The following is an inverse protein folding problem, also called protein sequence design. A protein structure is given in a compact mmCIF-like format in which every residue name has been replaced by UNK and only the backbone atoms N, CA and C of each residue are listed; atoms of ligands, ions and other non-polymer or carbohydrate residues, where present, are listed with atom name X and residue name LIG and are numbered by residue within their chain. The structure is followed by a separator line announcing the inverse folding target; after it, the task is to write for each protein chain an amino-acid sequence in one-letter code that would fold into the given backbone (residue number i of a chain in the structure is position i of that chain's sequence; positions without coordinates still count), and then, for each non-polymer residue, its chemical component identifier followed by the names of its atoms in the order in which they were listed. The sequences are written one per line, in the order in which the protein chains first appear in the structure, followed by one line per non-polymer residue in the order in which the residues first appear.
data_IF_902167861786
#
_entry.id   IF_902167861786
#
_cell.length_a   1.000
_cell.length_b   1.000
_cell.length_c   1.000
_cell.angle_alpha   90.00
_cell.angle_beta   90.00
_cell.angle_gamma   90.00
#
_symmetry.space_group_name_H-M   'P 1'
#
loop_
_entity.id
_entity.type
_entity.pdbx_description
1 polymer ?
#
# COMPACT_ATOMS: atom_id res chain seq x y z
N UNK A 1 -42.11 0.90 -17.73
CA UNK A 1 -42.09 -1.16 -16.96
C UNK A 1 -40.62 -1.50 -17.96
N UNK A 2 -41.64 -1.74 -19.12
CA UNK A 2 -40.53 -2.84 -19.48
C UNK A 2 -39.34 -2.80 -20.62
N UNK A 3 -39.22 -1.25 -20.44
CA UNK A 3 -37.94 -0.84 -20.98
C UNK A 3 -37.10 -0.71 -20.05
N UNK A 4 -37.21 -0.37 -18.47
CA UNK A 4 -36.66 -0.24 -17.58
C UNK A 4 -35.69 -1.66 -17.33
N UNK A 5 -36.78 -2.44 -17.31
CA UNK A 5 -36.01 -3.81 -16.99
C UNK A 5 -34.76 -4.49 -18.21
N UNK A 6 -35.16 -3.67 -19.08
CA UNK A 6 -34.33 -3.94 -20.17
C UNK A 6 -33.37 -3.16 -19.80
N UNK A 7 -32.85 -1.83 -19.36
CA UNK A 7 -31.75 -1.19 -19.27
C UNK A 7 -30.83 -1.47 -18.28
N UNK A 8 -31.63 -2.57 -17.01
CA UNK A 8 -30.79 -2.63 -15.92
C UNK A 8 -30.42 -4.21 -16.37
N UNK A 9 -31.22 -5.07 -17.37
CA UNK A 9 -30.28 -6.37 -17.34
C UNK A 9 -29.15 -6.41 -18.36
N UNK A 10 -28.80 -5.04 -19.48
CA UNK A 10 -28.23 -4.76 -20.25
C UNK A 10 -26.88 -4.67 -19.53
N UNK A 11 -27.23 -3.48 -18.15
CA UNK A 11 -26.36 -3.01 -17.89
C UNK A 11 -25.54 -4.32 -16.98
N UNK A 12 -26.51 -4.96 -15.96
CA UNK A 12 -26.12 -6.19 -15.45
C UNK A 12 -25.21 -7.16 -16.28
N UNK A 13 -25.74 -7.79 -17.40
CA UNK A 13 -24.90 -8.07 -18.48
C UNK A 13 -23.51 -7.56 -18.97
N UNK A 14 -22.97 -6.49 -18.75
CA UNK A 14 -22.43 -5.33 -19.06
C UNK A 14 -20.93 -5.42 -18.14
N UNK A 15 -21.57 -5.57 -16.60
CA UNK A 15 -20.73 -5.74 -15.24
C UNK A 15 -20.35 -6.96 -14.76
N UNK A 16 -21.16 -8.21 -16.19
CA UNK A 16 -20.58 -9.63 -15.32
C UNK A 16 -18.74 -9.19 -15.09
N UNK A 17 -17.98 -8.86 -14.39
CA UNK A 17 -16.57 -9.21 -13.40
C UNK A 17 -17.04 -11.12 -14.08
N UNK A 18 -16.57 -11.59 -14.63
CA UNK A 18 -16.10 -13.25 -14.49
C UNK A 18 -14.63 -12.99 -13.97
N UNK A 19 -14.57 -13.17 -12.52
CA UNK A 19 -13.22 -13.68 -12.42
C UNK A 19 -12.57 -14.37 -13.35
N UNK A 20 -11.20 -13.91 -13.52
CA UNK A 20 -10.39 -14.63 -14.88
C UNK A 20 -10.06 -15.70 -13.62
N UNK A 21 -10.26 -17.05 -14.43
CA UNK A 21 -9.51 -17.65 -13.18
C UNK A 21 -8.22 -17.98 -13.39
N UNK A 22 -7.36 -17.51 -12.67
CA UNK A 22 -6.12 -17.26 -13.19
C UNK A 22 -5.67 -18.30 -12.13
N UNK A 23 -5.10 -19.40 -13.02
CA UNK A 23 -4.11 -20.64 -12.27
C UNK A 23 -3.13 -19.86 -11.96
N UNK A 24 -2.84 -20.14 -10.48
CA UNK A 24 -1.59 -19.71 -10.25
C UNK A 24 -0.40 -20.17 -10.67
N UNK A 25 -0.29 -21.41 -11.90
CA UNK A 25 1.12 -21.27 -12.67
C UNK A 25 1.91 -22.16 -12.00
N UNK A 26 2.22 -21.98 -10.70
CA UNK A 26 3.64 -22.05 -10.36
C UNK A 26 3.55 -23.61 -9.15
N UNK A 27 2.19 -24.57 -9.56
CA UNK A 27 1.89 -25.73 -8.87
C UNK A 27 1.87 -25.43 -7.46
N UNK A 28 1.57 -24.47 -6.68
CA UNK A 28 1.37 -24.06 -5.08
C UNK A 28 0.36 -24.72 -4.60
N UNK A 29 0.51 -25.30 -3.74
CA UNK A 29 -0.46 -26.16 -2.85
C UNK A 29 -0.37 -25.12 -1.48
N UNK A 30 -1.91 -25.28 -0.75
CA UNK A 30 -2.30 -24.83 0.61
C UNK A 30 -1.13 -25.23 1.18
N UNK A 31 -0.61 -24.05 2.12
CA UNK A 31 0.43 -24.69 3.26
C UNK A 31 -0.51 -25.88 4.10
N UNK A 32 -1.31 -25.76 4.74
CA UNK A 32 -2.18 -26.61 5.88
C UNK A 32 -1.97 -28.16 4.70
N UNK A 33 -2.13 -28.54 3.07
CA UNK A 33 -1.74 -29.53 2.66
C UNK A 33 -0.35 -30.19 2.41
N UNK A 34 0.43 -28.95 2.89
CA UNK A 34 2.25 -29.01 2.14
C UNK A 34 2.96 -30.33 3.64
N UNK A 35 3.49 -31.43 3.22
CA UNK A 35 4.05 -32.12 4.14
C UNK A 35 5.52 -31.53 4.52
N UNK A 36 5.88 -31.31 3.95
CA UNK A 36 7.39 -30.19 4.24
C UNK A 36 7.06 -29.00 5.43
N UNK A 37 5.90 -28.25 4.73
CA UNK A 37 5.24 -27.34 5.82
C UNK A 37 4.45 -27.76 7.53
N UNK A 38 4.65 -29.03 7.13
CA UNK A 38 4.18 -29.52 8.42
C UNK A 38 5.17 -30.05 9.08
N UNK A 39 6.07 -30.69 8.63
CA UNK A 39 7.44 -31.01 9.13
C UNK A 39 8.16 -30.15 9.89
N UNK A 40 8.12 -28.89 9.01
CA UNK A 40 8.87 -27.18 9.64
C UNK A 40 7.91 -26.78 11.04
N UNK A 41 6.58 -26.73 10.47
CA UNK A 41 5.69 -26.89 12.04
C UNK A 41 5.96 -27.37 12.92
N UNK A 42 6.42 -28.96 12.97
CA UNK A 42 6.62 -29.77 13.71
C UNK A 42 7.95 -29.52 14.90
N UNK A 43 8.58 -28.38 13.93
CA UNK A 43 10.45 -28.03 14.86
C UNK A 43 10.37 -26.58 14.48
N UNK A 44 9.21 -25.86 15.00
CA UNK A 44 8.73 -24.43 14.78
C UNK A 44 9.79 -23.97 16.19
N UNK A 45 10.66 -22.84 15.60
CA UNK A 45 11.05 -22.24 16.71
C UNK A 45 9.91 -21.12 17.52
N UNK A 46 10.09 -20.72 18.40
CA UNK A 46 9.16 -19.73 19.18
C UNK A 46 10.47 -18.12 18.49
N UNK A 47 9.02 -17.27 18.07
CA UNK A 47 9.95 -16.03 17.50
C UNK A 47 9.96 -15.22 19.14
N UNK A 48 9.42 -15.29 19.93
CA UNK A 48 9.11 -14.17 20.97
C UNK A 48 9.28 -15.39 22.74
N UNK A 49 9.33 -14.47 23.24
CA UNK A 49 9.31 -15.48 25.31
C UNK A 49 7.88 -16.07 24.92
N UNK A 50 6.97 -15.83 24.26
CA UNK A 50 5.77 -16.79 24.80
C UNK A 50 5.87 -18.17 23.99
N UNK A 51 5.63 -19.05 24.14
CA UNK A 51 6.08 -20.76 23.97
C UNK A 51 5.24 -20.95 22.95
N UNK A 52 4.02 -20.40 22.75
CA UNK A 52 3.81 -21.05 21.36
C UNK A 52 3.53 -19.85 20.42
N UNK A 53 4.40 -18.99 20.55
CA UNK A 53 4.76 -17.75 19.21
C UNK A 53 5.19 -18.71 18.19
N UNK A 54 5.69 -19.98 17.79
CA UNK A 54 6.03 -20.96 16.47
C UNK A 54 4.78 -21.43 16.23
N UNK A 55 4.09 -21.55 16.85
CA UNK A 55 2.82 -23.04 16.52
C UNK A 55 2.20 -21.69 15.76
N UNK A 56 1.74 -20.73 16.56
CA UNK A 56 0.55 -19.39 16.35
C UNK A 56 1.09 -18.63 14.63
N UNK A 57 2.38 -18.65 14.39
CA UNK A 57 2.95 -18.70 13.38
C UNK A 57 2.89 -19.43 11.93
N UNK A 58 3.13 -20.61 12.09
CA UNK A 58 2.47 -21.99 11.41
C UNK A 58 1.09 -21.85 11.45
N UNK A 59 0.38 -21.69 12.00
CA UNK A 59 -1.17 -21.64 12.08
C UNK A 59 -1.81 -20.03 11.34
N UNK A 60 -1.20 -19.11 11.19
CA UNK A 60 -1.58 -18.18 9.98
C UNK A 60 -0.69 -18.08 9.29
N UNK A 61 0.35 -19.28 9.18
CA UNK A 61 0.80 -19.24 7.40
C UNK A 61 0.07 -20.47 6.68
N UNK A 62 -0.37 -21.01 7.72
CA UNK A 62 -1.40 -22.91 6.89
C UNK A 62 -2.66 -21.97 6.04
N UNK A 63 -2.79 -20.50 5.68
CA UNK A 63 -3.93 -20.36 4.91
C UNK A 63 -3.00 -19.99 3.42
N UNK A 64 -1.90 -19.87 3.34
CA UNK A 64 -0.82 -19.31 2.18
C UNK A 64 -0.59 -20.60 1.69
N UNK A 65 -0.31 -19.92 0.44
CA UNK A 65 0.10 -21.33 -0.67
C UNK A 65 1.60 -21.37 -0.50
N UNK A 66 2.09 -22.55 -0.55
CA UNK A 66 3.55 -23.10 -0.06
C UNK A 66 4.10 -23.84 -1.46
N UNK A 67 5.45 -23.50 -1.55
CA UNK A 67 5.77 -24.19 -2.72
C UNK A 67 6.37 -25.98 -2.33
N UNK A 68 7.28 -26.34 -3.20
CA UNK A 68 7.59 -27.92 -2.68
C UNK A 68 8.61 -27.68 -2.05
N UNK A 69 9.11 -26.79 -1.28
CA UNK A 69 10.07 -26.37 0.13
C UNK A 69 9.36 -26.58 1.19
N UNK A 70 7.90 -26.01 1.23
CA UNK A 70 6.70 -26.13 2.60
C UNK A 70 7.17 -24.75 2.72
N UNK A 71 7.53 -23.85 2.14
CA UNK A 71 7.30 -22.34 2.28
C UNK A 71 6.01 -21.55 1.85
N UNK A 72 5.82 -20.83 2.71
CA UNK A 72 5.03 -19.30 1.99
C UNK A 72 5.31 -18.90 0.69
N UNK A 73 4.21 -18.59 -0.04
CA UNK A 73 4.40 -18.10 -1.69
C UNK A 73 3.29 -16.82 -1.38
N UNK A 74 3.67 -15.19 -1.54
CA UNK A 74 3.39 -14.34 -1.51
C UNK A 74 2.61 -14.23 -3.25
N UNK A 75 1.17 -14.47 -3.43
CA UNK A 75 0.42 -14.12 -4.62
C UNK A 75 0.61 -12.39 -4.88
N UNK A 76 1.37 -11.89 -5.96
CA UNK A 76 1.03 -10.21 -6.24
C UNK A 76 0.29 -9.86 -7.42
N UNK A 77 -0.55 -10.48 -8.30
CA UNK A 77 -0.78 -10.54 -9.48
C UNK A 77 -2.40 -10.01 -9.21
N UNK A 78 -2.59 -9.36 -7.75
CA UNK A 78 -3.85 -8.43 -8.32
C UNK A 78 -5.00 -9.18 -7.64
N UNK A 79 -5.08 -10.88 -7.73
CA UNK A 79 -6.09 -11.30 -6.97
C UNK A 79 -6.69 -10.96 -5.85
N UNK A 80 -8.20 -10.64 -5.37
CA UNK A 80 -8.48 -10.53 -4.16
C UNK A 80 -8.59 -11.77 -2.79
N UNK A 81 -8.39 -12.74 -3.24
CA UNK A 81 -8.34 -13.90 -2.71
C UNK A 81 -6.85 -13.80 -1.51
N UNK A 82 -5.73 -13.28 -2.53
CA UNK A 82 -4.00 -12.84 -1.59
C UNK A 82 -4.02 -11.47 -1.93
N UNK A 83 -4.94 -10.78 -1.14
CA UNK A 83 -4.89 -9.29 -1.38
C UNK A 83 -4.09 -8.80 0.19
N UNK A 84 -4.10 -9.77 0.96
CA UNK A 84 -3.38 -9.43 2.17
C UNK A 84 -1.73 -9.55 1.72
N UNK A 85 -1.41 -10.68 1.13
CA UNK A 85 -0.20 -11.08 0.41
C UNK A 85 0.67 -9.37 0.06
N UNK A 86 0.18 -8.52 -0.77
CA UNK A 86 0.36 -7.59 -1.03
C UNK A 86 -0.14 -6.20 -1.55
N UNK A 87 -1.50 -6.26 -1.88
CA UNK A 87 -2.02 -4.98 -2.21
C UNK A 87 -2.52 -4.11 -0.74
N UNK A 88 -3.14 -5.22 0.57
CA UNK A 88 -3.69 -3.96 1.58
C UNK A 88 -1.89 -3.33 1.93
N UNK A 89 -1.03 -4.34 2.17
CA UNK A 89 0.06 -3.69 2.61
C UNK A 89 0.40 -2.45 1.59
N UNK A 90 0.24 -2.29 0.57
CA UNK A 90 0.91 -1.46 -0.72
C UNK A 90 -0.11 -0.09 -0.23
N UNK A 91 -1.48 -0.36 0.21
CA UNK A 91 -2.35 0.56 0.09
C UNK A 91 -2.05 1.25 1.04
N UNK A 92 -1.59 0.67 2.28
CA UNK A 92 -1.28 0.91 3.69
C UNK A 92 0.22 2.16 3.17
N UNK A 93 1.33 1.27 2.94
CA UNK A 93 2.34 1.76 2.50
C UNK A 93 2.43 3.28 2.00
N UNK A 94 1.58 3.46 0.55
CA UNK A 94 1.51 4.25 -0.25
C UNK A 94 0.49 5.49 0.70
N UNK A 95 0.02 5.46 1.61
CA UNK A 95 -1.25 6.11 2.72
C UNK A 95 -0.32 7.01 3.59
N UNK A 96 1.12 5.84 3.89
CA UNK A 96 2.07 6.81 5.12
C UNK A 96 2.38 7.31 4.40
N UNK A 97 3.15 7.04 3.23
CA UNK A 97 4.41 7.57 2.41
C UNK A 97 4.00 8.66 2.13
N UNK A 98 2.78 8.94 1.71
CA UNK A 98 2.39 10.07 0.76
C UNK A 98 1.89 10.96 2.15
N UNK A 99 1.46 10.56 2.75
CA UNK A 99 1.17 11.90 4.41
C UNK A 99 2.82 12.36 5.15
N UNK A 100 3.67 11.31 4.87
CA UNK A 100 4.73 11.99 5.08
C UNK A 100 5.26 12.74 4.27
N UNK A 101 5.48 12.34 2.79
CA UNK A 101 6.48 13.06 1.61
C UNK A 101 5.31 14.26 1.59
N UNK A 102 4.30 14.66 1.88
CA UNK A 102 3.64 15.84 1.42
C UNK A 102 3.06 17.15 2.99
N UNK A 103 3.42 16.51 4.00
CA UNK A 103 2.96 17.00 5.00
C UNK A 103 4.85 17.78 5.47
N UNK A 104 5.93 16.94 4.91
CA UNK A 104 7.47 17.39 4.89
C UNK A 104 7.32 18.16 3.85
N UNK A 105 6.98 18.49 2.40
CA UNK A 105 6.17 19.20 0.98
C UNK A 105 5.87 20.31 2.06
N UNK A 106 4.89 20.40 2.50
CA UNK A 106 4.48 21.56 3.53
C UNK A 106 4.65 22.32 4.25
N UNK A 107 5.83 21.75 5.19
CA UNK A 107 6.62 22.37 6.23
C UNK A 107 7.70 23.36 5.08
N UNK A 108 8.33 22.61 4.31
CA UNK A 108 9.51 23.17 3.19
C UNK A 108 8.55 24.43 2.66
N UNK A 109 7.48 24.20 1.88
CA UNK A 109 7.05 25.21 1.37
C UNK A 109 6.40 26.59 2.49
N UNK A 110 6.15 26.13 3.46
CA UNK A 110 5.86 27.05 4.86
C UNK A 110 6.89 27.91 5.18
N UNK A 111 8.35 27.33 5.54
CA UNK A 111 9.74 27.99 6.18
C UNK A 111 10.33 28.53 4.89
N UNK A 112 10.04 28.22 3.52
CA UNK A 112 10.79 28.94 2.56
C UNK A 112 10.11 30.58 2.36
N UNK A 113 8.56 30.77 2.97
CA UNK A 113 8.45 31.85 3.25
C UNK A 113 8.74 32.73 4.34
N UNK A 114 9.88 32.01 5.16
CA UNK A 114 9.85 33.14 6.38
C UNK A 114 11.28 33.03 6.30
N UNK A 115 11.98 34.09 7.63
CA UNK A 115 13.66 34.02 7.06
C UNK A 115 14.10 32.85 8.29
N UNK A 116 15.64 32.97 7.34
CA UNK A 116 16.47 31.96 7.47
C UNK A 116 15.79 30.84 7.68
N UNK A 117 15.42 30.37 6.37
CA UNK A 117 14.69 29.03 5.94
C UNK A 117 16.24 27.96 6.28
N UNK A 118 17.79 27.94 6.00
CA UNK A 118 18.47 27.14 6.41
C UNK A 118 18.51 26.49 7.82
N UNK A 119 18.52 27.60 8.28
CA UNK A 119 18.39 27.51 10.20
C UNK A 119 17.21 26.81 10.24
N UNK A 120 15.58 26.95 9.90
CA UNK A 120 14.82 26.45 10.35
C UNK A 120 14.63 24.83 10.11
N UNK A 121 15.75 24.50 8.53
CA UNK A 121 15.57 23.07 8.65
C UNK A 121 16.69 22.03 9.26
N UNK A 122 16.76 23.01 9.73
CA UNK A 122 17.89 22.16 11.12
C UNK A 122 17.31 22.39 12.46
N UNK A 123 16.97 23.78 12.75
CA UNK A 123 16.02 23.82 14.13
C UNK A 123 14.60 23.91 13.72
N UNK A 124 14.29 22.62 13.82
CA UNK A 124 12.69 22.16 13.29
C UNK A 124 11.67 23.05 14.37
N UNK A 125 11.09 24.10 13.82
CA UNK A 125 9.50 24.93 14.70
C UNK A 125 8.68 23.59 14.93
N UNK A 126 8.61 23.13 15.89
CA UNK A 126 7.66 22.00 16.26
C UNK A 126 6.42 22.60 16.09
N UNK A 127 6.20 23.88 17.14
CA UNK A 127 4.94 24.67 17.15
C UNK A 127 4.38 24.62 15.47
N UNK A 128 5.42 24.81 14.28
CA UNK A 128 4.79 24.80 13.47
C UNK A 128 4.65 23.67 12.61
N UNK A 129 4.90 22.59 12.60
CA UNK A 129 5.65 21.27 12.35
C UNK A 129 4.30 20.43 12.67
N UNK A 130 3.80 20.46 13.75
CA UNK A 130 2.39 19.81 14.62
C UNK A 130 1.51 20.22 13.64
N UNK A 131 0.93 21.24 13.49
CA UNK A 131 -0.43 20.98 13.15
C UNK A 131 -0.12 20.57 11.28
N UNK A 132 0.90 21.02 10.69
CA UNK A 132 0.68 20.24 9.50
C UNK A 132 1.19 18.91 9.86
N UNK A 133 1.64 18.07 10.40
CA UNK A 133 1.59 16.64 10.88
C UNK A 133 0.48 15.87 11.15
N UNK A 134 -0.21 16.86 12.01
CA UNK A 134 -2.06 16.51 12.24
C UNK A 134 -2.85 16.87 10.97
N UNK A 135 -2.62 17.28 10.04
CA UNK A 135 -3.58 17.81 8.62
C UNK A 135 -3.12 16.90 7.89
N UNK A 136 -2.11 15.98 7.75
CA UNK A 136 -1.52 15.22 6.55
C UNK A 136 -2.87 14.04 5.88
N UNK A 137 -3.23 13.57 6.87
CA UNK A 137 -4.25 12.12 6.67
C UNK A 137 -5.23 13.24 5.37
N UNK A 138 -5.19 14.35 4.97
CA UNK A 138 -5.97 14.94 3.83
C UNK A 138 -5.04 14.66 2.61
N UNK A 139 -3.86 14.07 2.25
CA UNK A 139 -2.92 14.63 1.31
C UNK A 139 -3.73 13.86 -0.06
N UNK A 140 -4.38 12.80 0.50
CA UNK A 140 -4.89 12.32 -1.23
C UNK A 140 -5.70 13.48 -2.21
N UNK A 141 -6.47 13.93 -1.02
CA UNK A 141 -7.27 14.89 -1.84
C UNK A 141 -6.50 16.44 -2.30
N UNK A 142 -6.44 16.61 -1.28
CA UNK A 142 -4.82 17.80 -1.24
C UNK A 142 -4.24 17.93 -2.56
N UNK A 143 -3.42 16.63 -2.94
CA UNK A 143 -2.14 16.48 -3.55
C UNK A 143 -3.34 16.69 -5.40
N UNK A 144 -4.72 16.05 -5.22
CA UNK A 144 -4.88 16.28 -6.28
C UNK A 144 -5.79 17.47 -6.48
N UNK A 145 -5.70 18.10 -5.46
CA UNK A 145 -6.90 19.75 -5.77
C UNK A 145 -5.34 20.23 -6.33
N UNK A 146 -4.56 20.15 -5.91
CA UNK A 146 -2.71 21.04 -6.40
C UNK A 146 -2.74 20.17 -8.24
N UNK A 147 -2.94 19.57 -7.96
CA UNK A 147 -2.42 18.64 -9.05
C UNK A 147 -3.57 19.27 -10.31
N UNK A 148 -4.60 19.41 -10.29
CA UNK A 148 -5.62 19.89 -11.01
C UNK A 148 -5.76 21.67 -11.03
N UNK A 149 -5.04 22.24 -9.61
CA UNK A 149 -5.22 23.74 -10.22
C UNK A 149 -4.06 24.29 -10.54
N UNK A 150 -2.91 23.39 -11.17
CA UNK A 150 -1.21 23.65 -11.40
C UNK A 150 -0.45 24.05 -10.61
N UNK A 151 -0.99 24.02 -9.24
CA UNK A 151 -0.28 24.14 -8.04
C UNK A 151 0.84 22.93 -7.58
N UNK A 152 0.84 22.01 -7.88
CA UNK A 152 1.69 20.90 -7.62
C UNK A 152 3.40 21.00 -7.95
N UNK A 153 3.50 21.49 -9.43
CA UNK A 153 4.78 21.95 -9.83
C UNK A 153 4.87 22.65 -10.31
N UNK A 154 6.01 23.47 -10.34
CA UNK A 154 6.69 24.65 -11.22
C UNK A 154 6.80 24.58 -12.79
N UNK A 155 6.78 25.21 -13.74
CA UNK A 155 7.18 25.36 -15.02
C UNK A 155 8.20 25.16 -15.24
N UNK A 156 8.79 24.25 -16.41
CA UNK A 156 9.97 24.07 -16.74
C UNK A 156 10.68 25.10 -17.32
N UNK A 157 10.65 26.11 -17.86
CA UNK A 157 11.09 28.10 -17.86
C UNK A 157 11.36 28.48 -16.58
N UNK A 158 10.66 27.86 -15.23
CA UNK A 158 10.95 28.70 -14.30
C UNK A 158 12.06 28.08 -13.23
N UNK A 159 12.64 26.59 -14.04
CA UNK A 159 13.75 25.76 -12.89
C UNK A 159 14.80 26.10 -13.80
N UNK A 160 15.53 26.56 -13.24
CA UNK A 160 17.17 26.64 -14.26
C UNK A 160 17.55 25.48 -14.42
N UNK A 161 17.99 24.96 -15.59
CA UNK A 161 18.92 24.30 -15.90
C UNK A 161 20.12 24.40 -16.75
N UNK A 162 21.31 23.50 -16.39
CA UNK A 162 22.97 23.73 -17.12
C UNK A 162 22.69 23.35 -18.53
N UNK A 163 23.54 24.00 -18.83
CA UNK A 163 24.08 24.17 -20.34
C UNK A 163 23.89 22.66 -21.17
N UNK A 164 23.34 22.64 -22.19
CA UNK A 164 23.07 21.28 -22.78
C UNK A 164 24.58 20.87 -23.24
#
# INVERSE_FOLDING_TARGET
MRRLFALVLVISLWFNFVPQALAVGAGLVPCSESPEFIQRAASARNTTADPNSGQKRFERYAQELCGPEGLPHLIVDGRLNHAGDFLIPSILFLYIAGWIGWVGRAYLQEVKKRDNTELREVIIDVPTALPLMLSGFTWPLAAVKELLSGELVAKDDEIPVSPR
#
